data_IF_861594896679
#
_entry.id   IF_861594896679
#
_cell.length_a   1.000
_cell.length_b   1.000
_cell.length_c   1.000
_cell.angle_alpha   90.00
_cell.angle_beta   90.00
_cell.angle_gamma   90.00
#
_symmetry.space_group_name_H-M   'P 1'
#
loop_
_entity.id
_entity.type
_entity.pdbx_description
1 polymer ?
#
# COMPACT_ATOMS: atom_id res chain seq x y z
N UNK A 1 -96.59 -4.91 -7.19
CA UNK A 1 -95.68 -4.41 -5.84
C UNK A 1 -94.38 -4.42 -6.27
N UNK A 2 -93.56 -3.44 -5.57
CA UNK A 2 -92.00 -2.94 -5.99
C UNK A 2 -91.14 -3.68 -5.00
N UNK A 3 -90.22 -3.93 -5.58
CA UNK A 3 -88.93 -3.69 -5.48
C UNK A 3 -87.50 -4.05 -5.73
N UNK A 4 -86.68 -3.34 -6.52
CA UNK A 4 -85.52 -3.18 -6.16
C UNK A 4 -83.93 -4.10 -6.62
N UNK A 5 -83.38 -3.03 -7.57
CA UNK A 5 -81.97 -3.60 -7.29
C UNK A 5 -81.47 -4.52 -7.98
N UNK A 6 -79.99 -4.71 -8.76
CA UNK A 6 -79.14 -3.23 -8.78
C UNK A 6 -78.50 -3.88 -10.35
N UNK A 7 -78.12 -3.05 -11.02
CA UNK A 7 -77.26 -3.35 -12.22
C UNK A 7 -76.01 -3.81 -11.82
N UNK A 8 -74.93 -4.33 -12.26
CA UNK A 8 -74.13 -4.74 -12.28
C UNK A 8 -73.13 -5.39 -13.56
N UNK A 9 -72.66 -4.74 -14.22
CA UNK A 9 -71.87 -4.43 -15.38
C UNK A 9 -70.55 -4.29 -14.99
N UNK A 10 -69.48 -4.82 -14.25
CA UNK A 10 -68.22 -4.58 -13.86
C UNK A 10 -67.25 -4.13 -14.51
N UNK A 11 -67.29 -2.91 -15.06
CA UNK A 11 -66.06 -2.47 -16.30
C UNK A 11 -64.69 -2.20 -15.40
N UNK A 12 -63.82 -3.53 -15.24
CA UNK A 12 -62.55 -3.29 -14.57
C UNK A 12 -61.74 -2.39 -15.29
N UNK A 13 -61.77 -0.62 -15.24
CA UNK A 13 -60.84 -0.09 -15.57
C UNK A 13 -59.61 0.04 -14.82
N UNK A 14 -58.33 -1.12 -14.96
CA UNK A 14 -57.72 -1.22 -14.65
C UNK A 14 -56.73 0.19 -14.91
N UNK A 15 -56.45 0.62 -14.37
CA UNK A 15 -55.32 2.00 -14.08
C UNK A 15 -54.23 1.00 -14.01
N UNK A 16 -53.52 1.01 -15.09
CA UNK A 16 -51.96 0.72 -15.15
C UNK A 16 -51.05 1.50 -14.73
N UNK A 17 -51.13 2.04 -12.86
CA UNK A 17 -50.28 3.08 -12.85
C UNK A 17 -48.98 2.38 -13.52
N UNK A 18 -48.37 2.69 -14.82
CA UNK A 18 -46.96 2.30 -15.04
C UNK A 18 -46.37 3.64 -14.20
N UNK A 19 -45.72 2.74 -13.11
CA UNK A 19 -44.26 2.95 -12.28
C UNK A 19 -43.52 2.63 -13.22
N UNK A 20 -43.20 4.00 -14.18
CA UNK A 20 -41.90 4.06 -14.48
C UNK A 20 -41.28 4.28 -13.32
N UNK A 21 -40.38 3.44 -12.96
CA UNK A 21 -39.01 2.95 -11.99
C UNK A 21 -37.72 3.81 -13.19
N UNK A 22 -37.97 4.89 -12.90
CA UNK A 22 -36.90 5.65 -13.48
C UNK A 22 -35.57 4.66 -12.95
N UNK A 23 -34.59 4.26 -13.64
CA UNK A 23 -33.05 3.27 -13.17
C UNK A 23 -32.70 4.84 -12.35
N UNK A 24 -32.71 4.32 -11.19
CA UNK A 24 -31.70 5.30 -10.04
C UNK A 24 -30.44 4.84 -10.57
N UNK A 25 -29.87 6.04 -11.51
CA UNK A 25 -28.62 5.84 -12.00
C UNK A 25 -27.61 7.07 -10.89
N UNK A 26 -27.34 5.39 -9.76
CA UNK A 26 -26.58 6.22 -9.14
C UNK A 26 -25.32 6.56 -9.53
N UNK A 27 -25.26 7.58 -8.96
CA UNK A 27 -24.59 8.62 -8.81
C UNK A 27 -23.28 8.30 -9.04
N UNK A 28 -22.12 8.38 -10.07
CA UNK A 28 -20.63 8.21 -9.73
C UNK A 28 -19.97 8.44 -8.66
N UNK A 29 -19.77 7.41 -7.89
CA UNK A 29 -18.57 7.84 -6.72
C UNK A 29 -17.72 7.92 -6.46
N UNK A 30 -16.83 8.82 -6.74
CA UNK A 30 -15.39 8.70 -5.89
C UNK A 30 -14.88 7.96 -5.04
N UNK A 31 -13.28 7.66 -5.27
CA UNK A 31 -12.97 6.91 -4.04
C UNK A 31 -11.80 7.54 -3.74
N UNK A 32 -11.77 7.70 -1.85
CA UNK A 32 -10.54 8.16 -1.50
C UNK A 32 -10.01 7.22 -0.63
N UNK A 33 -8.91 6.94 -1.06
CA UNK A 33 -8.29 5.19 -0.25
C UNK A 33 -7.28 6.37 0.72
N UNK A 34 -6.94 5.84 2.12
CA UNK A 34 -6.04 6.61 3.19
C UNK A 34 -5.39 5.86 4.02
N UNK A 35 -4.54 5.64 3.65
CA UNK A 35 -3.36 4.87 4.56
C UNK A 35 -2.65 5.57 5.67
N UNK A 36 -2.12 5.10 6.47
CA UNK A 36 -1.04 4.99 7.62
C UNK A 36 -0.39 4.26 7.58
N UNK A 37 0.85 4.60 7.22
CA UNK A 37 1.85 3.31 7.47
C UNK A 37 2.36 2.57 8.78
N UNK A 38 2.23 1.41 8.98
CA UNK A 38 2.59 0.46 9.70
C UNK A 38 1.48 1.13 11.15
N UNK A 39 0.35 0.93 10.93
CA UNK A 39 -0.94 1.16 11.97
C UNK A 39 -0.93 0.45 12.39
N UNK A 40 -1.12 0.29 13.96
CA UNK A 40 -1.81 -1.12 14.32
C UNK A 40 -3.19 -0.77 14.99
N UNK A 41 -3.92 -1.72 15.08
CA UNK A 41 -5.30 -1.46 15.12
C UNK A 41 -5.75 -1.08 16.48
N UNK A 42 -5.05 -1.13 17.26
CA UNK A 42 -4.81 -0.56 19.09
C UNK A 42 -4.76 0.27 19.26
N UNK A 43 -3.81 1.39 17.91
CA UNK A 43 -3.91 2.66 18.37
C UNK A 43 -5.53 3.22 18.27
N UNK A 44 -6.30 2.88 17.61
CA UNK A 44 -7.37 3.33 16.75
C UNK A 44 -8.65 3.33 18.41
N UNK A 45 -8.50 4.73 18.92
CA UNK A 45 -8.59 4.99 20.26
C UNK A 45 -9.58 6.72 19.90
N UNK A 46 -10.60 6.84 21.07
CA UNK A 46 -11.00 8.09 21.08
C UNK A 46 -10.12 9.51 21.43
N UNK A 47 -9.09 9.18 22.17
CA UNK A 47 -7.75 9.71 23.03
C UNK A 47 -6.78 9.98 21.86
N UNK A 48 -6.12 9.02 21.22
CA UNK A 48 -4.94 8.81 20.39
C UNK A 48 -5.99 9.30 18.50
N UNK A 49 -6.77 8.76 18.18
CA UNK A 49 -7.51 8.71 16.63
C UNK A 49 -8.69 9.10 16.76
N UNK A 50 -9.12 10.30 17.10
CA UNK A 50 -10.49 10.79 17.44
C UNK A 50 -10.64 10.76 16.01
N UNK A 51 -10.69 11.24 15.15
CA UNK A 51 -10.93 11.13 13.70
C UNK A 51 -11.23 10.23 13.29
N UNK A 52 -9.86 9.36 13.15
CA UNK A 52 -9.99 7.77 12.06
C UNK A 52 -11.37 6.81 13.33
N UNK A 53 -11.41 6.98 14.72
CA UNK A 53 -11.79 6.76 15.69
C UNK A 53 -13.61 6.61 14.87
N UNK A 54 -13.89 8.00 14.75
CA UNK A 54 -15.16 8.45 14.08
C UNK A 54 -15.42 7.57 13.00
N UNK A 55 -14.87 7.91 12.19
CA UNK A 55 -14.82 7.17 10.86
C UNK A 55 -15.36 5.66 10.88
N UNK A 56 -14.37 5.10 12.08
CA UNK A 56 -14.70 3.28 12.45
C UNK A 56 -16.21 3.30 13.00
N UNK A 57 -17.05 4.17 13.80
CA UNK A 57 -18.03 3.86 14.66
C UNK A 57 -19.08 3.99 13.55
N UNK A 58 -18.87 5.21 12.66
CA UNK A 58 -20.00 5.63 11.55
C UNK A 58 -20.16 4.79 10.04
N UNK A 59 -18.70 3.65 9.68
CA UNK A 59 -18.64 3.33 9.04
C UNK A 59 -18.74 1.38 9.20
N UNK A 60 -17.89 0.53 8.33
CA UNK A 60 -18.11 -0.85 8.09
C UNK A 60 -16.21 -0.89 8.78
N UNK A 61 -16.11 -1.66 9.48
CA UNK A 61 -15.09 -2.19 10.30
C UNK A 61 -15.01 -3.93 10.32
N UNK A 62 -14.07 -4.08 9.17
CA UNK A 62 -13.03 -5.19 8.65
C UNK A 62 -12.64 -5.89 9.89
N UNK A 63 -12.99 -7.28 10.93
CA UNK A 63 -12.62 -7.44 12.02
C UNK A 63 -11.50 -9.30 11.47
N UNK A 64 -11.15 -9.47 10.36
CA UNK A 64 -10.41 -10.14 9.94
C UNK A 64 -9.77 -10.12 8.95
N UNK A 65 -8.80 -8.78 8.87
CA UNK A 65 -7.95 -8.62 7.91
C UNK A 65 -6.35 -8.75 8.42
N UNK A 66 -5.97 -9.33 7.17
CA UNK A 66 -4.11 -9.58 7.62
C UNK A 66 -3.75 -8.97 6.27
N UNK A 67 -2.18 -8.16 6.73
CA UNK A 67 -1.11 -7.59 5.63
C UNK A 67 -0.52 -9.27 4.88
N UNK A 68 -0.21 -8.65 3.66
CA UNK A 68 0.16 -9.49 2.98
C UNK A 68 1.79 -9.88 3.25
N UNK A 69 1.87 -11.33 3.37
CA UNK A 69 3.61 -11.55 3.45
C UNK A 69 4.44 -11.29 2.10
N UNK A 70 5.80 -11.48 2.85
CA UNK A 70 6.45 -10.85 3.87
C UNK A 70 5.88 -9.38 4.17
N UNK A 71 5.31 -9.00 5.46
CA UNK A 71 4.56 -7.90 6.01
C UNK A 71 5.37 -6.59 5.78
N UNK A 72 5.68 -6.25 4.73
CA UNK A 72 6.83 -4.77 4.73
C UNK A 72 5.89 -4.26 3.72
N UNK A 73 6.03 -2.77 3.67
CA UNK A 73 5.53 -1.69 2.98
C UNK A 73 5.26 -1.92 1.27
N UNK A 74 6.59 -2.10 0.46
CA UNK A 74 6.37 -2.73 -0.77
C UNK A 74 5.55 -3.59 -1.35
N UNK A 75 5.52 -4.64 -0.71
CA UNK A 75 4.65 -5.69 -0.86
C UNK A 75 3.48 -5.59 -0.85
N UNK A 76 2.98 -4.66 0.48
CA UNK A 76 1.65 -4.10 0.66
C UNK A 76 0.94 -3.29 -0.18
N UNK A 77 2.12 -2.35 -0.71
CA UNK A 77 1.91 -1.23 -1.77
C UNK A 77 1.65 -2.30 -2.68
N UNK A 78 2.48 -3.07 -3.61
CA UNK A 78 1.87 -3.69 -4.60
C UNK A 78 0.83 -4.48 -5.13
N UNK A 79 0.54 -5.10 -3.85
CA UNK A 79 -0.29 -6.02 -3.44
C UNK A 79 -1.73 -5.54 -3.64
N UNK A 80 -1.88 -4.23 -3.10
CA UNK A 80 -2.87 -2.90 -2.50
C UNK A 80 -3.13 -2.61 -4.19
N UNK A 81 -1.91 -2.09 -5.00
CA UNK A 81 -2.37 -1.54 -5.95
C UNK A 81 -3.19 -2.75 -7.44
N UNK A 82 -2.48 -4.32 -7.69
CA UNK A 82 -2.86 -5.37 -8.07
C UNK A 82 -4.35 -5.91 -7.61
N UNK A 83 -4.29 -5.86 -6.17
CA UNK A 83 -5.64 -6.69 -5.45
C UNK A 83 -5.00 -8.23 -5.78
N UNK A 84 -3.56 -8.57 -5.55
CA UNK A 84 -3.16 -9.80 -5.91
C UNK A 84 -1.96 -9.86 -5.04
N UNK A 85 -1.71 -11.12 -4.22
CA UNK A 85 -0.27 -11.61 -3.94
C UNK A 85 1.07 -11.01 -4.52
N UNK A 86 2.31 -11.32 -3.53
CA UNK A 86 3.59 -10.92 -4.19
C UNK A 86 3.81 -12.14 -5.37
N UNK A 87 3.60 -13.31 -4.84
CA UNK A 87 3.97 -14.48 -5.99
C UNK A 87 3.33 -14.64 -7.36
N UNK A 88 2.19 -13.32 -7.64
CA UNK A 88 1.85 -13.00 -8.49
C UNK A 88 1.59 -11.77 -9.09
N UNK A 89 2.17 -10.36 -8.61
CA UNK A 89 2.42 -8.94 -8.55
C UNK A 89 4.21 -8.94 -8.78
N UNK A 90 4.74 -10.00 -8.40
CA UNK A 90 6.31 -10.19 -8.71
C UNK A 90 7.04 -8.94 -7.84
N UNK A 91 6.65 -8.30 -6.80
CA UNK A 91 7.31 -7.63 -5.79
C UNK A 91 7.28 -8.43 -4.57
N UNK A 92 8.66 -9.13 -4.31
CA UNK A 92 8.67 -9.98 -3.21
C UNK A 92 9.20 -9.40 -1.85
N UNK A 93 9.40 -8.08 -1.85
CA UNK A 93 10.08 -7.18 -0.39
C UNK A 93 10.24 -5.86 -0.61
N UNK A 94 10.36 -4.84 -0.01
CA UNK A 94 11.47 -4.02 0.15
C UNK A 94 12.86 -3.70 -0.31
N UNK A 95 13.39 -5.11 -0.33
CA UNK A 95 14.77 -5.38 -0.87
C UNK A 95 14.75 -6.50 -1.78
N UNK A 96 15.26 -6.13 -2.97
CA UNK A 96 14.79 -6.94 -3.69
C UNK A 96 16.36 -7.58 -4.77
N UNK A 97 16.42 -8.42 -5.63
CA UNK A 97 17.57 -8.80 -6.28
C UNK A 97 17.16 -9.42 -7.53
N UNK A 98 17.43 -8.34 -8.86
CA UNK A 98 17.39 -8.71 -10.36
C UNK A 98 18.86 -8.48 -10.53
N UNK A 99 19.21 -9.82 -11.12
CA UNK A 99 20.50 -9.76 -11.87
C UNK A 99 20.70 -9.45 -13.01
N UNK A 100 19.90 -8.42 -13.46
CA UNK A 100 19.89 -7.85 -15.01
C UNK A 100 19.77 -6.52 -14.42
N UNK A 101 19.61 -6.04 -13.66
CA UNK A 101 19.41 -4.82 -13.21
C UNK A 101 20.98 -4.47 -12.41
N UNK A 102 21.42 -5.01 -11.10
CA UNK A 102 22.65 -4.92 -10.62
C UNK A 102 23.30 -6.36 -10.39
N UNK A 103 24.20 -6.89 -10.49
CA UNK A 103 25.10 -8.26 -10.44
C UNK A 103 25.51 -8.50 -8.82
N UNK A 104 25.52 -7.33 -7.80
CA UNK A 104 25.81 -7.27 -6.47
C UNK A 104 25.41 -6.48 -5.74
N UNK A 105 24.50 -7.32 -4.75
CA UNK A 105 23.90 -6.67 -3.97
C UNK A 105 22.38 -6.68 -4.26
N UNK A 106 21.91 -6.41 -3.40
CA UNK A 106 20.00 -5.84 -3.63
C UNK A 106 19.46 -4.49 -4.12
N UNK A 107 18.51 -4.58 -4.55
CA UNK A 107 17.84 -3.11 -4.77
C UNK A 107 16.76 -2.78 -4.10
N UNK A 108 17.08 -1.31 -3.27
CA UNK A 108 15.97 -0.56 -2.44
C UNK A 108 14.62 -0.43 -3.53
N UNK A 109 13.38 -1.16 -2.69
CA UNK A 109 11.95 -1.14 -3.87
C UNK A 109 11.62 0.17 -3.09
N UNK A 110 12.40 0.77 -2.09
CA UNK A 110 11.78 2.62 -1.56
C UNK A 110 12.17 3.29 -2.58
N UNK A 111 13.22 3.16 -3.50
CA UNK A 111 13.65 4.30 -4.35
C UNK A 111 12.83 3.72 -6.05
N UNK A 112 12.36 5.02 -6.06
CA UNK A 112 11.45 4.97 -7.70
C UNK A 112 12.88 4.64 -9.04
N UNK A 113 13.79 4.94 -8.34
CA UNK A 113 15.32 5.05 -9.38
C UNK A 113 15.37 3.31 -9.95
N UNK A 114 15.14 2.58 -8.55
CA UNK A 114 15.65 1.05 -8.53
C UNK A 114 14.28 0.47 -9.24
N UNK A 115 13.40 1.13 -8.67
CA UNK A 115 12.05 0.63 -9.68
C UNK A 115 11.74 0.65 -10.93
N UNK A 116 12.09 1.59 -11.66
CA UNK A 116 12.49 2.17 -12.71
C UNK A 116 13.10 1.63 -13.45
N UNK A 117 14.26 1.16 -12.84
CA UNK A 117 15.57 0.05 -13.43
C UNK A 117 14.88 -1.51 -13.37
N UNK A 118 14.54 -1.64 -12.75
CA UNK A 118 13.40 -3.06 -12.83
C UNK A 118 12.46 -3.17 -13.84
N UNK A 119 11.65 -2.03 -13.73
CA UNK A 119 10.56 -2.17 -15.22
C UNK A 119 11.40 -1.86 -16.55
N UNK A 120 12.41 -1.08 -16.58
CA UNK A 120 13.16 -0.87 -18.32
C UNK A 120 13.90 -2.14 -18.02
N UNK A 121 14.30 -2.97 -17.03
CA UNK A 121 14.95 -4.13 -17.18
C UNK A 121 14.06 -5.59 -17.48
N UNK A 122 12.79 -5.70 -17.29
CA UNK A 122 11.63 -6.15 -17.55
C UNK A 122 10.73 -5.89 -18.52
N UNK A 123 11.18 -4.85 -19.47
CA UNK A 123 10.39 -4.53 -20.65
C UNK A 123 9.24 -3.84 -20.36
N UNK A 124 8.66 -3.01 -19.46
CA UNK A 124 7.82 -2.77 -19.10
C UNK A 124 6.71 -3.37 -18.40
N UNK A 125 7.38 -4.31 -17.25
CA UNK A 125 6.75 -4.90 -16.08
C UNK A 125 7.13 -5.07 -14.81
N UNK A 126 7.33 -3.86 -14.42
CA UNK A 126 7.78 -3.76 -13.17
C UNK A 126 6.92 -4.65 -12.21
N UNK A 127 5.82 -4.84 -12.68
CA UNK A 127 4.69 -5.43 -11.75
C UNK A 127 3.86 -5.89 -13.13
N UNK A 128 3.68 -7.64 -12.27
CA UNK A 128 3.57 -8.96 -13.61
C UNK A 128 1.77 -9.33 -13.48
N UNK A 129 1.32 -7.94 -12.86
CA UNK A 129 -0.33 -7.83 -12.42
C UNK A 129 -0.72 -6.70 -13.07
N UNK A 130 -2.16 -6.63 -13.68
CA UNK A 130 -2.23 -5.35 -14.11
C UNK A 130 -2.99 -4.24 -12.63
N UNK A 131 -2.53 -3.49 -12.83
CA UNK A 131 -2.98 -2.67 -11.78
C UNK A 131 -4.19 -1.85 -11.51
N UNK A 132 -4.63 -0.70 -10.24
CA UNK A 132 -5.97 -0.09 -10.19
C UNK A 132 -5.95 0.93 -11.23
N UNK A 133 -4.76 1.42 -11.08
CA UNK A 133 -4.27 2.76 -12.03
C UNK A 133 -4.37 2.39 -13.67
N UNK A 134 -4.12 1.39 -14.25
CA UNK A 134 -4.40 1.04 -15.48
C UNK A 134 -5.66 0.35 -15.61
N UNK A 135 -6.37 -0.37 -14.75
CA UNK A 135 -7.85 -0.59 -15.07
C UNK A 135 -8.77 0.61 -14.59
N UNK A 136 -8.50 1.55 -14.14
CA UNK A 136 -9.00 3.28 -14.23
C UNK A 136 -8.74 3.66 -15.84
N UNK A 137 -7.01 3.80 -15.82
CA UNK A 137 -6.95 4.55 -17.32
C UNK A 137 -7.77 3.80 -18.54
N UNK A 138 -7.81 2.24 -18.63
CA UNK A 138 -8.82 1.72 -19.85
C UNK A 138 -10.53 2.07 -19.86
N UNK A 139 -10.69 2.30 -18.43
CA UNK A 139 -12.04 2.84 -17.94
C UNK A 139 -12.35 4.45 -18.27
N UNK A 140 -11.52 4.75 -18.76
CA UNK A 140 -11.31 6.75 -19.16
C UNK A 140 -11.41 7.36 -17.94
N UNK A 141 -10.69 6.81 -16.49
CA UNK A 141 -10.85 7.13 -15.71
C UNK A 141 -9.87 7.62 -14.70
N UNK A 142 -9.26 8.19 -13.61
CA UNK A 142 -8.52 8.92 -13.43
C UNK A 142 -7.89 8.57 -11.95
N UNK A 143 -6.85 8.11 -11.38
CA UNK A 143 -6.27 8.28 -10.18
C UNK A 143 -5.10 9.19 -9.79
N UNK A 144 -4.98 9.47 -8.73
CA UNK A 144 -4.17 10.55 -8.04
C UNK A 144 -3.71 10.00 -7.00
N UNK A 145 -1.93 9.85 -6.99
CA UNK A 145 -1.58 9.48 -5.38
C UNK A 145 -0.98 10.56 -4.72
N UNK A 146 -1.51 10.58 -3.59
CA UNK A 146 -0.49 11.59 -2.76
C UNK A 146 0.30 10.83 -1.85
N UNK A 147 1.31 11.03 -1.62
CA UNK A 147 2.06 10.41 -0.48
C UNK A 147 3.14 10.94 0.22
N UNK A 148 3.30 10.68 1.93
CA UNK A 148 4.61 11.52 2.61
C UNK A 148 5.75 10.10 2.82
N UNK A 149 5.34 8.97 2.26
CA UNK A 149 6.15 7.97 1.99
C UNK A 149 7.58 8.23 1.22
N UNK A 150 7.92 6.78 1.02
CA UNK A 150 9.15 6.87 -0.11
C UNK A 150 8.73 7.01 -1.57
N UNK A 151 9.60 7.43 -2.61
CA UNK A 151 9.34 7.85 -3.90
C UNK A 151 8.66 6.52 -4.39
N UNK A 152 9.34 5.29 -4.16
CA UNK A 152 9.06 4.12 -4.73
C UNK A 152 8.08 3.62 -4.02
N UNK A 153 7.70 3.60 -2.74
CA UNK A 153 5.99 3.31 -2.43
C UNK A 153 4.84 4.39 -2.92
N UNK A 154 5.40 5.46 -3.67
CA UNK A 154 4.31 6.68 -4.09
C UNK A 154 3.93 6.11 -5.55
N UNK A 155 5.28 5.42 -5.92
CA UNK A 155 5.11 4.72 -7.33
C UNK A 155 4.36 3.79 -7.80
N UNK A 156 4.39 2.57 -6.82
CA UNK A 156 3.94 1.53 -7.13
C UNK A 156 1.92 1.40 -6.99
N UNK A 157 1.55 2.64 -6.38
CA UNK A 157 0.09 3.00 -6.04
C UNK A 157 -0.56 2.98 -7.38
N UNK A 158 0.68 3.72 -8.21
CA UNK A 158 -0.08 4.18 -9.89
C UNK A 158 1.48 4.36 -11.02
N UNK A 159 1.91 3.08 -11.20
CA UNK A 159 2.88 3.19 -11.45
C UNK A 159 3.34 3.85 -12.94
N UNK A 160 2.23 3.38 -13.73
CA UNK A 160 1.98 3.60 -15.15
C UNK A 160 1.46 5.42 -15.16
N UNK A 161 0.95 6.15 -14.10
CA UNK A 161 0.51 7.62 -13.84
C UNK A 161 0.25 7.89 -15.48
N UNK A 162 -0.31 6.98 -16.24
CA UNK A 162 -1.34 7.70 -16.82
C UNK A 162 -2.60 7.96 -16.73
N UNK A 163 -3.08 9.15 -17.17
CA UNK A 163 -4.08 9.70 -17.01
C UNK A 163 -4.55 9.99 -15.51
N UNK A 164 -3.12 10.18 -14.94
CA UNK A 164 -3.32 10.44 -13.64
C UNK A 164 -1.83 11.34 -13.10
N UNK A 165 -1.95 11.09 -11.38
CA UNK A 165 -0.54 11.96 -10.82
C UNK A 165 0.07 11.49 -9.97
N UNK A 166 1.13 11.45 -9.36
CA UNK A 166 2.18 11.03 -8.00
C UNK A 166 2.47 12.44 -7.28
N UNK A 167 2.18 12.23 -6.44
CA UNK A 167 2.26 13.73 -5.77
C UNK A 167 2.76 13.22 -4.26
N UNK A 168 4.42 13.13 -4.48
CA UNK A 168 5.12 12.98 -3.09
C UNK A 168 6.58 13.88 -3.17
N UNK A 169 6.35 14.37 -2.00
CA UNK A 169 7.28 15.64 -1.71
C UNK A 169 8.96 15.71 -2.25
N UNK A 170 9.41 14.30 -2.85
CA UNK A 170 10.56 14.02 -3.21
C UNK A 170 10.40 13.79 -4.91
N UNK A 171 9.26 13.30 -4.97
CA UNK A 171 8.64 13.01 -6.51
C UNK A 171 7.37 13.78 -6.89
N UNK A 172 7.49 14.28 -8.23
CA UNK A 172 5.84 14.75 -8.86
C UNK A 172 6.02 13.71 -10.32
N UNK A 173 4.97 13.06 -10.36
CA UNK A 173 4.56 12.78 -11.66
C UNK A 173 3.42 13.05 -12.19
N UNK A 174 2.86 13.42 -13.42
CA UNK A 174 3.92 13.37 -14.55
C UNK A 174 4.99 14.90 -14.13
N UNK A 175 6.39 14.48 -14.64
CA UNK A 175 7.46 15.71 -13.88
C UNK A 175 6.96 17.38 -14.27
N UNK A 176 5.80 17.22 -15.58
CA UNK A 176 5.08 18.51 -16.04
C UNK A 176 4.42 19.42 -15.35
N UNK A 177 4.34 18.79 -14.15
CA UNK A 177 3.22 19.48 -13.67
C UNK A 177 3.83 20.25 -11.67
N UNK A 178 5.18 19.46 -11.52
CA UNK A 178 5.98 19.67 -10.38
C UNK A 178 6.39 21.32 -9.98
N UNK A 179 6.80 22.10 -11.11
CA UNK A 179 6.91 23.44 -11.15
C UNK A 179 5.22 24.10 -10.73
N UNK A 180 4.28 23.96 -11.38
CA UNK A 180 2.82 24.10 -10.35
C UNK A 180 3.00 23.84 -9.31
N UNK A 181 2.81 22.61 -8.89
CA UNK A 181 2.62 22.07 -7.41
C UNK A 181 3.01 22.96 -6.29
N UNK A 182 4.97 22.89 -6.60
CA UNK A 182 5.47 23.81 -6.15
C UNK A 182 5.62 25.36 -5.55
N UNK A 183 4.69 25.94 -6.75
CA UNK A 183 4.48 27.23 -6.65
C UNK A 183 2.77 27.71 -5.69
N UNK A 184 1.91 26.38 -6.25
CA UNK A 184 1.15 26.37 -5.66
C UNK A 184 0.94 26.20 -3.83
N UNK A 185 1.54 25.38 -3.38
CA UNK A 185 1.84 24.77 -2.19
C UNK A 185 3.30 25.09 -0.90
N UNK A 186 4.34 25.67 -1.91
CA UNK A 186 5.61 25.72 -1.72
C UNK A 186 5.99 24.53 -1.83
N UNK A 187 7.66 24.89 -1.18
CA UNK A 187 8.69 23.33 -1.49
C UNK A 187 8.52 22.50 0.07
N UNK A 188 8.05 21.37 -0.48
CA UNK A 188 7.84 20.64 0.85
C UNK A 188 9.07 20.44 1.50
N UNK A 189 9.20 20.34 2.86
CA UNK A 189 9.95 20.05 3.76
C UNK A 189 10.78 18.32 3.28
N UNK A 190 12.35 18.95 3.69
CA UNK A 190 13.11 17.45 3.21
C UNK A 190 12.73 16.34 4.17
N UNK A 191 12.90 15.25 4.11
CA UNK A 191 12.61 14.05 5.47
C UNK A 191 13.09 14.51 6.49
N UNK A 192 12.72 14.43 7.64
CA UNK A 192 13.06 14.82 8.90
C UNK A 192 12.78 13.91 10.21
N UNK A 193 13.66 13.65 11.41
CA UNK A 193 12.51 13.30 12.47
C UNK A 193 11.21 13.47 12.39
N UNK A 194 10.52 14.46 12.74
CA UNK A 194 9.62 14.98 12.73
C UNK A 194 8.91 15.06 11.38
N UNK A 195 8.11 14.07 10.62
CA UNK A 195 7.39 13.98 9.31
C UNK A 195 6.20 14.68 9.52
N UNK A 196 5.57 15.40 10.13
CA UNK A 196 4.97 15.96 10.37
C UNK A 196 4.05 17.13 9.45
N UNK A 197 5.27 18.09 9.09
CA UNK A 197 5.41 19.32 7.85
C UNK A 197 5.29 18.44 6.74
N UNK A 198 5.60 16.97 6.05
CA UNK A 198 5.40 16.36 5.58
C UNK A 198 4.13 15.47 5.31
N UNK A 199 3.49 14.97 6.17
CA UNK A 199 2.06 14.75 5.97
C UNK A 199 1.01 15.86 5.87
N UNK A 200 1.60 17.10 6.25
CA UNK A 200 0.53 18.56 6.14
C UNK A 200 0.66 19.06 4.54
N UNK A 201 1.99 19.00 4.18
CA UNK A 201 1.70 19.57 2.80
C UNK A 201 1.26 18.31 1.89
N UNK A 202 1.43 16.81 2.31
CA UNK A 202 0.65 15.95 1.28
C UNK A 202 -0.91 15.88 1.21
N UNK A 203 -1.44 16.54 2.39
CA UNK A 203 -3.04 16.75 2.84
C UNK A 203 -3.70 18.09 2.07
N UNK A 204 -2.61 19.13 1.83
CA UNK A 204 -2.84 20.17 1.61
C UNK A 204 -2.72 19.94 -0.24
N UNK A 205 -1.90 18.74 -0.72
CA UNK A 205 -1.65 18.78 -2.16
C UNK A 205 -3.64 17.71 -2.31
N UNK A 206 -3.50 16.98 -1.61
CA UNK A 206 -5.15 15.67 -1.56
C UNK A 206 -6.49 17.53 -1.50
N UNK A 207 -6.33 17.97 -0.68
CA UNK A 207 -6.98 18.93 -0.65
C UNK A 207 -7.43 19.77 -1.51
N UNK A 208 -6.12 20.45 -2.49
CA UNK A 208 -6.09 21.46 -3.55
C UNK A 208 -6.30 20.75 -4.48
N UNK A 209 -5.87 19.48 -5.00
CA UNK A 209 -6.31 18.86 -6.03
C UNK A 209 -6.89 17.45 -6.19
N UNK A 210 -6.97 16.94 -5.58
CA UNK A 210 -8.05 15.60 -5.71
C UNK A 210 -9.29 16.11 -5.18
N UNK A 211 -9.33 16.63 -3.75
CA UNK A 211 -10.95 16.75 -3.42
C UNK A 211 -11.70 18.24 -3.72
N UNK A 212 -11.55 17.86 -5.65
CA UNK A 212 -12.50 18.90 -6.32
C UNK A 212 -13.86 18.42 -7.35
N UNK A 213 -14.48 19.52 -7.19
CA UNK A 213 -16.36 19.01 -7.62
C UNK A 213 -15.54 17.63 -8.72
N UNK A 214 -14.71 18.06 -10.00
CA UNK A 214 -14.70 17.75 -11.03
C UNK A 214 -13.31 16.34 -10.97
N UNK A 215 -12.91 16.10 -9.73
CA UNK A 215 -11.80 15.70 -8.99
C UNK A 215 -11.70 14.14 -9.79
N UNK A 216 -10.32 13.74 -10.14
CA UNK A 216 -10.11 11.94 -9.59
C UNK A 216 -11.56 11.13 -9.31
N UNK A 217 -11.35 9.76 -10.25
CA UNK A 217 -12.40 8.89 -9.89
C UNK A 217 -11.93 8.27 -8.66
N UNK A 218 -10.59 8.13 -8.41
CA UNK A 218 -9.60 7.78 -7.21
C UNK A 218 -8.70 8.58 -6.94
N UNK A 219 -8.66 8.88 -5.48
CA UNK A 219 -7.41 9.24 -4.74
C UNK A 219 -7.51 8.64 -3.94
N UNK A 220 -5.67 8.28 -3.62
CA UNK A 220 -5.24 7.77 -2.27
C UNK A 220 -4.20 8.69 -2.48
N UNK A 221 -4.20 8.31 -0.44
CA UNK A 221 -3.46 9.27 -0.16
C UNK A 221 -2.68 8.39 1.58
N UNK A 222 -1.37 8.61 1.43
CA UNK A 222 -0.63 7.51 2.05
C UNK A 222 0.27 8.41 3.19
N UNK A 223 0.13 8.24 4.45
CA UNK A 223 1.03 8.91 5.39
C UNK A 223 2.11 8.32 5.89
N UNK A 224 2.99 8.09 5.78
CA UNK A 224 4.48 7.22 6.25
C UNK A 224 4.36 7.21 7.67
N UNK A 225 3.77 7.63 8.46
CA UNK A 225 3.79 7.40 10.14
C UNK A 225 2.05 6.81 10.42
N UNK A 226 2.58 5.75 11.61
CA UNK A 226 3.45 5.72 12.18
C UNK A 226 4.89 4.78 11.93
N UNK A 227 4.78 4.29 10.65
CA UNK A 227 5.87 3.44 10.24
C UNK A 227 6.95 3.84 11.08
N UNK A 228 7.47 5.51 10.17
CA UNK A 228 8.55 5.95 10.17
C UNK A 228 9.14 6.27 11.59
N UNK A 229 8.45 6.78 12.65
CA UNK A 229 8.80 7.07 13.49
C UNK A 229 8.87 6.12 14.59
N UNK A 230 8.06 4.96 14.57
CA UNK A 230 7.84 3.47 15.69
C UNK A 230 9.45 2.61 15.47
N UNK A 231 9.59 2.93 14.02
CA UNK A 231 10.96 2.11 13.73
C UNK A 231 12.07 2.96 14.41
N UNK A 232 12.15 4.24 14.02
CA UNK A 232 13.25 4.93 14.93
C UNK A 232 12.71 4.90 16.58
N UNK A 233 11.76 5.41 16.87
CA UNK A 233 11.65 5.53 18.60
C UNK A 233 11.07 4.59 19.17
N UNK A 234 10.48 3.68 18.63
CA UNK A 234 9.89 2.36 19.02
C UNK A 234 8.14 2.68 19.22
N UNK A 235 7.46 1.32 19.26
CA UNK A 235 6.25 1.22 19.59
C UNK A 235 5.95 2.07 20.47
N UNK A 236 4.27 2.50 20.56
CA UNK A 236 4.08 3.24 21.72
C UNK A 236 5.34 4.48 22.72
N UNK A 237 6.36 4.81 21.92
CA UNK A 237 7.02 6.09 22.65
C UNK A 237 6.14 7.56 22.52
N UNK A 238 6.58 8.44 23.19
CA UNK A 238 6.01 9.52 23.01
C UNK A 238 5.94 10.07 21.63
N UNK A 239 7.29 9.84 20.74
CA UNK A 239 7.07 10.34 19.58
C UNK A 239 6.55 9.80 18.45
N UNK A 240 6.36 8.74 18.27
CA UNK A 240 5.26 7.65 17.68
C UNK A 240 3.89 8.15 18.02
N UNK A 241 3.20 8.43 19.00
CA UNK A 241 2.44 8.41 19.76
C UNK A 241 1.82 10.12 19.03
N UNK A 242 2.83 11.02 19.41
CA UNK A 242 2.62 12.15 18.79
C UNK A 242 2.11 12.03 16.66
N UNK A 243 3.09 11.19 16.21
CA UNK A 243 3.00 11.47 15.09
C UNK A 243 1.43 10.66 14.65
N UNK A 244 0.99 9.25 15.19
CA UNK A 244 -0.50 8.95 15.09
C UNK A 244 -1.04 9.87 15.49
N UNK A 245 -1.28 10.66 16.16
CA UNK A 245 -2.13 12.14 16.78
C UNK A 245 -2.03 12.77 15.46
N UNK A 246 -0.85 13.30 14.57
CA UNK A 246 -0.47 14.42 13.70
C UNK A 246 -0.93 13.56 12.59
N UNK A 247 -0.82 12.44 12.06
CA UNK A 247 -1.56 11.73 10.73
C UNK A 247 -3.27 11.94 11.02
N UNK A 248 -3.60 11.64 12.62
CA UNK A 248 -5.23 11.16 12.60
C UNK A 248 -5.56 13.00 12.38
N UNK A 249 -5.20 13.90 12.62
CA UNK A 249 -5.26 15.43 12.61
C UNK A 249 -5.73 15.74 11.17
N UNK A 250 -4.50 15.22 10.19
CA UNK A 250 -4.34 15.44 8.44
C UNK A 250 -5.94 14.47 8.54
N UNK A 251 -6.39 13.85 8.94
CA UNK A 251 -7.67 12.93 8.19
C UNK A 251 -8.72 13.81 8.54
N UNK A 252 -8.50 14.36 9.77
CA UNK A 252 -9.82 14.75 10.50
C UNK A 252 -10.28 16.49 9.26
N UNK A 253 -8.78 17.45 8.96
CA UNK A 253 -8.76 17.96 8.00
C UNK A 253 -9.76 17.70 6.49
N UNK A 254 -8.83 16.48 5.96
CA UNK A 254 -10.17 16.32 4.95
C UNK A 254 -11.01 15.62 4.95
N UNK A 255 -11.56 15.22 6.26
CA UNK A 255 -13.01 14.93 6.12
C UNK A 255 -14.15 16.18 6.80
N UNK A 256 -13.49 17.04 7.26
CA UNK A 256 -14.22 18.60 7.28
C UNK A 256 -14.10 19.31 5.76
N UNK A 257 -13.00 19.22 5.52
CA UNK A 257 -13.16 19.75 3.39
C UNK A 257 -13.81 19.53 2.69
N UNK A 258 -13.92 17.91 2.54
CA UNK A 258 -15.24 17.02 2.02
C UNK A 258 -16.47 17.69 2.63
N UNK A 259 -16.94 17.93 3.42
CA UNK A 259 -18.11 18.06 4.33
C UNK A 259 -18.20 19.65 3.61
N UNK A 260 -17.34 21.16 3.97
CA UNK A 260 -17.28 22.30 3.67
C UNK A 260 -17.30 21.86 2.43
N UNK A 261 -17.54 21.31 1.60
CA UNK A 261 -17.29 21.51 -0.28
C UNK A 261 -18.59 20.62 -1.23
N UNK A 262 -19.27 20.37 0.03
CA UNK A 262 -20.63 19.09 0.15
C UNK A 262 -20.10 18.32 -0.97
N UNK A 263 -18.66 17.59 -0.98
CA UNK A 263 -18.15 16.88 -1.57
C UNK A 263 -18.43 15.65 -0.75
N UNK A 264 -19.25 15.13 0.30
CA UNK A 264 -18.69 13.62 1.23
C UNK A 264 -19.88 12.82 0.73
N UNK A 265 -20.86 13.37 0.08
CA UNK A 265 -21.90 12.38 -0.62
C UNK A 265 -21.27 11.86 -2.09
N UNK A 266 -20.06 12.37 -2.57
CA UNK A 266 -19.62 11.80 -3.64
C UNK A 266 -18.60 11.07 -3.64
N UNK A 267 -17.72 10.93 -2.10
CA UNK A 267 -17.16 9.83 -1.86
C UNK A 267 -17.41 8.48 -1.22
N UNK A 268 -16.72 7.44 -1.50
CA UNK A 268 -16.81 6.28 -0.82
C UNK A 268 -15.20 6.45 -0.32
N UNK A 269 -15.11 6.31 1.25
CA UNK A 269 -13.89 6.61 1.79
C UNK A 269 -13.35 5.69 2.62
N UNK A 270 -11.87 4.64 2.15
CA UNK A 270 -11.98 3.73 2.50
C UNK A 270 -10.40 4.19 3.24
N UNK A 271 -10.12 3.87 4.32
CA UNK A 271 -8.94 3.28 5.36
C UNK A 271 -8.49 1.93 5.47
N UNK A 272 -7.42 2.50 5.22
CA UNK A 272 -6.46 0.74 5.82
C UNK A 272 -5.12 1.17 5.94
N UNK A 273 -4.55 0.10 6.59
CA UNK A 273 -3.03 0.33 7.07
C UNK A 273 -2.41 -1.04 6.04
N UNK A 274 -0.92 -0.95 5.62
CA UNK A 274 0.02 -2.12 4.74
C UNK A 274 0.42 -3.35 5.82
N UNK A 275 1.43 -2.40 7.20
CA UNK A 275 1.29 -3.85 8.30
C UNK A 275 1.52 -2.99 9.51
N UNK A 276 1.20 -4.08 10.19
CA UNK A 276 1.60 -3.69 12.07
C UNK A 276 2.99 -3.38 12.35
N UNK A 277 3.29 -3.54 13.78
CA UNK A 277 4.03 -3.45 14.52
C UNK A 277 4.86 -4.65 15.77
N UNK A 278 5.77 -5.08 15.63
CA UNK A 278 6.69 -6.17 16.83
C UNK A 278 7.31 -5.27 17.66
N UNK A 279 7.41 -5.51 18.85
CA UNK A 279 9.28 -4.95 19.88
C UNK A 279 10.06 -5.56 18.78
N UNK A 280 10.44 -5.14 18.35
CA UNK A 280 12.33 -6.23 17.80
C UNK A 280 13.19 -5.74 18.70
N UNK A 281 13.59 -6.90 19.50
CA UNK A 281 15.27 -6.86 20.24
C UNK A 281 16.08 -6.77 19.32
N UNK A 282 17.33 -6.27 18.95
CA UNK A 282 18.20 -6.32 17.85
C UNK A 282 18.67 -7.46 18.18
N UNK A 283 19.38 -7.88 16.91
CA UNK A 283 20.26 -9.55 16.67
C UNK A 283 21.22 -9.45 15.45
N UNK A 284 21.66 -9.92 15.00
CA UNK A 284 22.68 -10.05 14.10
C UNK A 284 22.38 -9.77 12.45
N UNK A 285 23.31 -8.66 11.99
CA UNK A 285 23.10 -8.73 10.32
C UNK A 285 23.28 -10.09 9.61
N UNK A 286 22.66 -10.37 8.66
CA UNK A 286 22.15 -11.87 8.26
C UNK A 286 23.55 -11.55 7.49
N UNK A 287 23.79 -11.05 6.30
CA UNK A 287 25.31 -10.66 5.70
C UNK A 287 26.54 -10.93 6.87
N UNK A 288 26.30 -9.82 7.71
CA UNK A 288 27.68 -10.20 8.46
C UNK A 288 27.96 -11.64 9.10
N UNK A 289 26.81 -12.09 9.28
CA UNK A 289 26.79 -13.54 9.81
C UNK A 289 26.99 -14.78 8.70
N UNK A 290 26.90 -14.48 7.68
CA UNK A 290 27.70 -14.98 6.18
C UNK A 290 28.96 -15.15 6.57
N UNK A 291 29.44 -13.95 5.92
CA UNK A 291 30.77 -13.20 5.79
C UNK A 291 31.41 -14.06 7.47
N UNK A 292 31.49 -13.54 8.31
CA UNK A 292 32.33 -14.39 9.23
C UNK A 292 32.40 -15.72 9.64
N UNK A 293 31.42 -16.47 8.68
CA UNK A 293 31.43 -18.12 9.18
C UNK A 293 31.85 -18.71 7.47
N UNK A 294 32.65 -17.85 6.36
CA UNK A 294 33.35 -18.09 5.10
C UNK A 294 32.46 -18.49 4.24
N UNK A 295 30.84 -18.16 4.50
CA UNK A 295 29.75 -18.75 3.86
C UNK A 295 29.29 -17.45 2.22
N UNK A 296 29.90 -15.98 2.49
CA UNK A 296 30.07 -15.15 1.89
C UNK A 296 31.68 -14.44 1.62
N UNK A 297 31.81 -14.11 0.49
CA UNK A 297 32.89 -13.92 0.83
C UNK A 297 33.56 -12.31 1.03
N UNK A 298 32.51 -10.97 0.85
CA UNK A 298 32.74 -10.13 0.75
C UNK A 298 31.29 -9.40 1.75
N UNK A 299 31.05 -8.53 1.89
CA UNK A 299 29.55 -7.65 1.88
C UNK A 299 29.12 -7.30 0.41
N UNK A 300 30.35 -7.47 -0.70
CA UNK A 300 29.84 -6.64 -1.85
C UNK A 300 30.12 -7.88 -3.08
N UNK A 301 29.98 -9.07 -2.13
CA UNK A 301 30.82 -10.33 -3.59
C UNK A 301 29.09 -11.35 -4.09
N UNK A 302 29.04 -11.33 -5.06
CA UNK A 302 28.15 -12.10 -5.67
C UNK A 302 27.93 -13.30 -5.78
N UNK A 303 28.79 -13.99 -4.90
CA UNK A 303 28.86 -15.40 -5.04
C UNK A 303 27.62 -15.78 -3.51
N UNK A 304 27.23 -15.02 -3.01
CA UNK A 304 26.15 -14.64 -2.36
C UNK A 304 25.30 -13.54 -2.00
N UNK A 305 24.30 -13.36 -1.97
CA UNK A 305 23.55 -11.64 -1.86
C UNK A 305 22.29 -12.03 -1.23
N UNK A 306 22.38 -10.60 -0.33
CA UNK A 306 21.00 -11.24 0.67
C UNK A 306 20.71 -9.78 0.56
N UNK A 307 19.39 -10.05 0.72
CA UNK A 307 17.89 -9.00 -0.39
C UNK A 307 16.61 -9.24 0.51
N UNK A 308 16.67 -8.27 1.52
CA UNK A 308 15.97 -8.20 2.95
C UNK A 308 16.15 -9.84 3.27
N UNK A 309 14.74 -10.43 3.47
CA UNK A 309 14.57 -11.89 3.94
C UNK A 309 14.60 -13.06 2.92
N UNK A 310 15.24 -12.72 1.72
CA UNK A 310 16.31 -13.31 0.87
C UNK A 310 17.53 -13.81 1.21
N UNK A 311 17.88 -14.82 0.67
CA UNK A 311 19.62 -15.25 0.23
C UNK A 311 19.58 -15.59 -1.09
N UNK A 312 20.50 -15.51 -1.62
CA UNK A 312 20.31 -15.48 -3.28
C UNK A 312 22.14 -15.89 -3.40
N UNK A 313 22.20 -17.14 -3.64
CA UNK A 313 23.49 -18.25 -3.87
C UNK A 313 23.55 -18.44 -5.49
N UNK A 314 25.22 -17.90 -6.22
CA UNK A 314 25.39 -18.33 -7.47
C UNK A 314 25.58 -19.48 -7.81
N UNK A 315 24.67 -19.59 -9.05
CA UNK A 315 24.53 -20.41 -9.94
C UNK A 315 23.61 -21.46 -9.03
N UNK A 316 23.17 -21.42 -8.02
CA UNK A 316 21.90 -22.35 -6.98
C UNK A 316 23.07 -23.64 -6.49
N UNK A 317 24.14 -23.14 -6.02
CA UNK A 317 25.22 -24.04 -5.40
C UNK A 317 24.37 -24.85 -4.36
N UNK A 318 24.50 -26.17 -4.39
CA UNK A 318 23.70 -26.85 -3.10
C UNK A 318 24.36 -27.18 -1.84
N UNK A 319 25.74 -27.27 -2.00
CA UNK A 319 26.37 -27.51 -0.59
C UNK A 319 26.37 -26.21 -0.31
N UNK A 320 26.91 -24.93 -1.05
CA UNK A 320 26.98 -23.58 -0.04
C UNK A 320 25.33 -23.17 0.78
N UNK A 321 24.39 -23.80 -0.52
CA UNK A 321 22.70 -23.34 -0.01
C UNK A 321 22.59 -24.33 1.34
N UNK A 322 23.04 -25.64 1.69
CA UNK A 322 22.65 -26.51 2.41
C UNK A 322 23.56 -26.22 3.99
N UNK A 323 25.21 -25.29 4.08
CA UNK A 323 25.63 -24.84 4.84
C UNK A 323 24.97 -23.66 4.91
N UNK A 324 24.77 -22.94 4.34
CA UNK A 324 23.73 -21.73 5.03
C UNK A 324 22.53 -21.86 5.13
N UNK A 325 21.68 -22.96 5.45
CA UNK A 325 20.76 -23.42 6.21
C UNK A 325 20.62 -23.78 6.96
N UNK A 326 21.76 -24.97 7.48
CA UNK A 326 22.64 -25.39 9.32
C UNK A 326 23.11 -24.52 9.53
N UNK A 327 23.08 -22.92 9.44
CA UNK A 327 23.69 -21.95 9.85
C UNK A 327 23.00 -21.18 10.33
N UNK A 328 21.55 -20.97 9.79
CA UNK A 328 20.31 -20.28 10.27
C UNK A 328 19.48 -21.00 11.09
N UNK A 329 19.58 -22.14 10.61
CA UNK A 329 18.89 -23.26 11.77
C UNK A 329 19.48 -23.01 12.73
N UNK A 330 20.75 -23.24 13.11
CA UNK A 330 21.29 -23.33 14.74
C UNK A 330 21.27 -22.38 15.05
N UNK A 331 20.68 -20.75 14.80
CA UNK A 331 20.38 -19.29 15.03
C UNK A 331 18.98 -19.20 16.06
N UNK A 332 18.96 -19.08 17.18
CA UNK A 332 17.90 -19.08 17.93
C UNK A 332 16.75 -18.31 17.49
N UNK A 333 17.30 -17.12 16.74
CA UNK A 333 16.54 -15.90 16.10
C UNK A 333 16.21 -16.13 14.44
N UNK A 334 16.10 -17.00 14.04
CA UNK A 334 15.84 -17.44 12.84
C UNK A 334 14.29 -18.05 13.14
N UNK A 335 13.89 -17.43 12.39
CA UNK A 335 12.17 -18.70 12.06
C UNK A 335 12.39 -19.50 11.06
N UNK A 336 11.18 -20.01 10.47
CA UNK A 336 11.33 -20.70 9.71
C UNK A 336 11.77 -20.72 8.46
N UNK A 337 12.55 -21.05 7.95
CA UNK A 337 13.80 -21.01 6.76
C UNK A 337 13.01 -21.87 5.77
N UNK A 338 12.53 -21.07 4.86
CA UNK A 338 12.11 -21.78 3.22
C UNK A 338 13.35 -21.85 2.10
N UNK A 339 12.95 -23.10 1.71
CA UNK A 339 13.63 -23.07 0.58
C UNK A 339 12.78 -23.87 -0.69
N UNK A 340 12.79 -24.23 -1.92
CA UNK A 340 12.59 -24.78 -3.19
C UNK A 340 11.58 -26.27 -2.21
N UNK A 341 10.62 -25.87 -2.95
CA UNK A 341 9.59 -27.61 -2.59
C UNK A 341 10.71 -29.00 -2.78
N UNK A 342 10.54 -30.16 -2.58
CA UNK A 342 11.21 -31.34 -2.72
C UNK A 342 11.08 -31.80 -3.80
N UNK A 343 9.51 -31.44 -3.75
CA UNK A 343 8.83 -31.57 -5.61
C UNK A 343 7.78 -30.17 -5.62
N UNK A 344 6.97 -30.72 -6.78
CA UNK A 344 6.36 -29.42 -7.13
C UNK A 344 5.03 -29.25 -6.62
N UNK A 345 4.48 -30.32 -4.97
CA UNK A 345 3.44 -29.80 -4.66
C UNK A 345 3.70 -29.87 -3.02
N UNK A 346 5.17 -30.40 -2.57
CA UNK A 346 5.56 -30.77 -1.22
C UNK A 346 5.45 -28.90 -0.56
N UNK A 347 5.11 -29.35 0.75
CA UNK A 347 5.53 -28.13 1.51
C UNK A 347 6.67 -28.17 2.92
N UNK A 348 7.52 -29.20 2.38
CA UNK A 348 9.11 -29.21 2.69
C UNK A 348 9.77 -29.05 1.47
N UNK A 349 10.78 -28.02 2.47
CA UNK A 349 11.64 -27.53 1.00
C UNK A 349 13.05 -28.74 1.05
N UNK A 350 13.68 -28.52 -0.03
CA UNK A 350 14.79 -29.71 -0.70
C UNK A 350 15.77 -29.80 0.20
N UNK A 351 15.67 -28.70 1.37
CA UNK A 351 16.95 -28.79 2.43
C UNK A 351 16.03 -29.87 3.61
N UNK A 352 16.59 -30.35 4.16
CA UNK A 352 16.07 -30.63 5.44
C UNK A 352 15.42 -29.72 6.84
N UNK A 353 14.36 -29.80 7.20
CA UNK A 353 14.37 -28.38 8.45
C UNK A 353 13.70 -27.91 7.79
N UNK A 354 13.31 -27.30 6.20
CA UNK A 354 12.78 -25.96 5.63
C UNK A 354 11.53 -26.01 5.42
N UNK A 355 10.55 -25.35 4.98
CA UNK A 355 9.65 -25.35 4.92
C UNK A 355 9.60 -24.98 2.73
N UNK A 356 8.62 -25.35 1.91
CA UNK A 356 8.33 -24.79 0.96
C UNK A 356 7.41 -24.02 0.23
#
# INVERSE_FOLDING_TARGET
MITMKQILSFLFLAVAVSVSAQPVRLKASRTLIVFFDGLRPDYITPENMPNLYALKQAGVYGTSHHSVFPTVTRVNSSSYATGSYPQQNGLMGNSVFFPKVKKNGALDTGDARDLNSIDSAMQGHLLTSVSLGELLQESGKTMMVFSSGSTGQALLQNHKVNGGAIINPDMILPFSIRDSIIRDLGQPQAYSKDNGPRHEWVANALIRYGLVKDGPSVNAVWFSDPDGCAHRDGIGSPAAMAAIRKVDEQLGRILKTLDERDLRKDFNILFSTDHGFVTYAGKDNITELLVRNGLKESKESEDVVVAGGSIHVKEHDKEKIRKIVTLLQAQDWIGSVFTRGATKKSTAGWVPGTLA
#
